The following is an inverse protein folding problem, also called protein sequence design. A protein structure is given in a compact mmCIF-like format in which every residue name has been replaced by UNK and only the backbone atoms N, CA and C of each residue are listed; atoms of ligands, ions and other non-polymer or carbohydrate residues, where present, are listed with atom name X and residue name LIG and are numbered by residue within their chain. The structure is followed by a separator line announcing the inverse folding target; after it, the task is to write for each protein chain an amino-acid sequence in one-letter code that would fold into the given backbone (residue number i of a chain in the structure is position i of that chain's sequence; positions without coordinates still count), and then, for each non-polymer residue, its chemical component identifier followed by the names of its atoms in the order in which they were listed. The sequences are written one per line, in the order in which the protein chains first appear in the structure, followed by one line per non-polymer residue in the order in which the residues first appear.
data_IF_108684826393
#
_entry.id   IF_108684826393
#
_cell.length_a   1.000
_cell.length_b   1.000
_cell.length_c   1.000
_cell.angle_alpha   90.00
_cell.angle_beta   90.00
_cell.angle_gamma   90.00
#
_symmetry.space_group_name_H-M   'P 1'
#
loop_
_entity.id
_entity.type
_entity.pdbx_description
1 polymer ?
#
# COMPACT_ATOMS: atom_id res chain seq x y z
N UNK A 1 -69.95 16.38 -39.80
CA UNK A 1 -69.20 16.31 -38.21
C UNK A 1 -68.98 14.79 -37.70
N UNK A 2 -68.62 13.73 -38.49
CA UNK A 2 -67.65 12.75 -38.09
C UNK A 2 -66.49 12.12 -38.60
N UNK A 3 -65.67 12.85 -39.12
CA UNK A 3 -64.53 12.25 -39.39
C UNK A 3 -63.15 13.14 -38.34
N UNK A 4 -63.64 13.12 -37.49
CA UNK A 4 -62.79 14.27 -36.18
C UNK A 4 -62.40 12.74 -35.04
N UNK A 5 -63.09 11.89 -34.80
CA UNK A 5 -63.49 10.98 -34.06
C UNK A 5 -62.21 9.46 -34.07
N UNK A 6 -62.45 9.64 -35.51
CA UNK A 6 -60.90 8.35 -35.53
C UNK A 6 -59.27 8.42 -35.31
N UNK A 7 -59.40 9.50 -35.43
CA UNK A 7 -58.06 10.29 -35.76
C UNK A 7 -57.32 10.31 -33.84
N UNK A 8 -58.57 11.05 -32.99
CA UNK A 8 -57.90 10.81 -31.60
C UNK A 8 -57.90 9.80 -30.71
N UNK A 9 -58.51 8.75 -31.34
CA UNK A 9 -58.86 6.87 -30.82
C UNK A 9 -56.97 6.32 -30.89
N UNK A 10 -56.68 6.60 -32.44
CA UNK A 10 -55.16 6.81 -32.71
C UNK A 10 -54.15 6.80 -32.23
N UNK A 11 -54.44 8.69 -31.34
CA UNK A 11 -53.05 8.73 -30.58
C UNK A 11 -53.43 8.83 -29.24
N UNK A 12 -54.36 8.20 -28.87
CA UNK A 12 -54.34 8.11 -27.62
C UNK A 12 -54.02 6.49 -26.90
N UNK A 13 -53.71 5.74 -28.23
CA UNK A 13 -53.03 4.61 -28.07
C UNK A 13 -51.76 4.10 -28.68
N UNK A 14 -51.40 5.17 -29.14
CA UNK A 14 -49.68 5.80 -29.51
C UNK A 14 -49.36 6.24 -28.39
N UNK A 15 -49.89 7.20 -27.15
CA UNK A 15 -49.60 7.51 -26.10
C UNK A 15 -49.44 6.70 -24.89
N UNK A 16 -50.61 5.50 -24.99
CA UNK A 16 -50.21 4.09 -24.52
C UNK A 16 -49.35 3.22 -24.51
N UNK A 17 -48.41 3.18 -25.89
CA UNK A 17 -47.76 2.31 -26.01
C UNK A 17 -45.51 2.73 -25.69
N UNK A 18 -45.99 4.35 -25.36
CA UNK A 18 -44.97 5.21 -25.58
C UNK A 18 -44.76 5.22 -23.30
N UNK A 19 -45.58 4.86 -22.97
CA UNK A 19 -45.37 5.18 -21.41
C UNK A 19 -45.37 3.77 -20.72
N UNK A 20 -45.30 2.74 -21.65
CA UNK A 20 -45.13 1.47 -21.01
C UNK A 20 -42.93 1.20 -21.38
N UNK A 21 -42.58 2.51 -21.93
CA UNK A 21 -40.85 2.53 -21.90
C UNK A 21 -39.82 3.42 -20.58
N UNK A 22 -40.85 3.34 -19.56
CA UNK A 22 -40.51 4.45 -18.91
C UNK A 22 -40.21 3.16 -17.48
N UNK A 23 -39.09 2.87 -17.04
CA UNK A 23 -38.79 2.47 -15.41
C UNK A 23 -38.87 0.84 -15.59
N UNK A 24 -38.16 0.29 -16.25
CA UNK A 24 -37.27 -0.83 -16.05
C UNK A 24 -35.84 -0.07 -15.46
N UNK A 25 -36.17 0.11 -13.84
CA UNK A 25 -34.71 0.60 -13.24
C UNK A 25 -34.08 -0.84 -13.38
N UNK A 26 -32.92 -1.05 -14.09
CA UNK A 26 -32.28 -2.10 -14.09
C UNK A 26 -31.39 -1.92 -12.70
N UNK A 27 -31.73 -2.49 -11.23
CA UNK A 27 -31.07 -2.68 -10.02
C UNK A 27 -29.95 -3.18 -10.73
N UNK A 28 -28.68 -2.40 -10.89
CA UNK A 28 -27.31 -2.64 -11.07
C UNK A 28 -26.96 -3.17 -9.48
N UNK A 29 -27.10 -4.26 -8.84
CA UNK A 29 -26.59 -4.70 -8.12
C UNK A 29 -24.51 -4.59 -8.19
N UNK A 30 -23.79 -3.74 -8.33
CA UNK A 30 -22.63 -3.29 -8.14
C UNK A 30 -21.85 -4.51 -7.22
N UNK A 31 -20.78 -4.92 -6.75
CA UNK A 31 -20.17 -5.80 -6.03
C UNK A 31 -19.18 -4.28 -5.81
N UNK A 32 -19.40 -4.27 -4.54
CA UNK A 32 -18.42 -3.08 -3.72
C UNK A 32 -17.34 -3.57 -3.19
N UNK A 33 -16.28 -2.84 -3.09
CA UNK A 33 -14.81 -3.73 -2.25
C UNK A 33 -15.08 -2.67 -1.21
N UNK A 34 -14.42 -3.21 0.22
CA UNK A 34 -14.41 -2.69 1.52
C UNK A 34 -13.05 -1.97 1.88
N UNK A 35 -12.73 -1.73 2.66
CA UNK A 35 -11.20 -1.56 3.44
C UNK A 35 -10.57 -2.17 3.38
N UNK A 36 -9.05 -2.09 2.87
CA UNK A 36 -8.31 -3.60 3.58
C UNK A 36 -8.01 -3.31 5.12
N UNK A 37 -8.01 -4.54 5.54
CA UNK A 37 -7.60 -4.93 7.19
C UNK A 37 -6.19 -5.42 6.83
N UNK A 38 -5.36 -5.06 7.98
CA UNK A 38 -3.85 -5.68 7.67
C UNK A 38 -4.32 -6.35 8.98
N UNK A 39 -3.40 -7.58 9.29
CA UNK A 39 -3.07 -8.43 9.83
C UNK A 39 -1.56 -8.71 10.06
N UNK A 40 -0.90 -8.03 9.43
CA UNK A 40 1.03 -8.99 9.31
C UNK A 40 1.68 -7.43 9.79
N UNK A 41 2.49 -7.39 10.30
CA UNK A 41 3.72 -6.36 10.30
C UNK A 41 4.98 -6.18 9.30
N UNK A 42 5.67 -5.18 9.38
CA UNK A 42 7.10 -5.10 8.97
C UNK A 42 7.54 -6.21 8.82
N UNK A 43 8.87 -6.75 8.06
CA UNK A 43 9.32 -7.99 7.99
C UNK A 43 8.71 -9.16 7.84
N UNK A 44 7.42 -9.19 7.80
CA UNK A 44 6.26 -10.55 7.72
C UNK A 44 5.51 -10.98 6.48
N UNK A 45 5.57 -12.32 6.00
CA UNK A 45 4.55 -12.59 5.07
C UNK A 45 3.41 -11.60 5.34
N UNK A 46 3.30 -11.18 4.41
CA UNK A 46 1.74 -10.17 4.23
C UNK A 46 0.59 -11.24 4.17
N UNK A 47 -0.49 -10.47 5.47
CA UNK A 47 -1.55 -11.18 5.26
C UNK A 47 -2.15 -10.39 5.40
N UNK A 48 -3.46 -9.72 4.84
CA UNK A 48 -4.55 -8.92 4.67
C UNK A 48 -5.81 -9.37 4.27
N UNK A 49 -6.72 -8.82 4.27
CA UNK A 49 -8.25 -9.37 3.92
C UNK A 49 -9.21 -7.74 3.92
N UNK A 50 -10.08 -8.10 2.61
CA UNK A 50 -11.02 -6.98 2.36
C UNK A 50 -12.69 -7.70 2.24
N UNK A 51 -13.38 -6.96 2.42
CA UNK A 51 -14.89 -7.71 2.50
C UNK A 51 -15.23 -7.03 1.17
N UNK A 52 -15.79 -8.01 0.94
CA UNK A 52 -16.82 -7.78 0.18
C UNK A 52 -18.39 -7.34 0.62
N UNK A 53 -18.91 -6.23 -0.74
CA UNK A 53 -20.33 -5.74 -0.35
C UNK A 53 -21.42 -6.14 -1.25
N UNK A 54 -22.62 -6.58 -0.83
CA UNK A 54 -23.74 -6.68 -2.02
C UNK A 54 -23.44 -7.97 -2.81
N UNK A 55 -22.82 -9.03 -2.43
CA UNK A 55 -22.48 -10.35 -2.66
C UNK A 55 -23.60 -11.73 -2.67
N UNK A 56 -24.58 -11.03 -2.40
CA UNK A 56 -25.71 -11.95 -2.00
C UNK A 56 -26.51 -13.21 -2.69
N UNK A 57 -25.43 -13.74 -4.11
CA UNK A 57 -25.70 -14.73 -5.01
C UNK A 57 -24.24 -15.00 -5.47
N UNK A 58 -23.27 -14.48 -4.68
CA UNK A 58 -22.14 -14.65 -5.69
C UNK A 58 -20.75 -15.78 -5.01
N UNK A 59 -20.65 -16.52 -5.42
CA UNK A 59 -19.36 -17.94 -4.60
C UNK A 59 -18.29 -17.38 -4.70
N UNK A 60 -17.40 -17.58 -4.31
CA UNK A 60 -15.84 -17.79 -4.39
C UNK A 60 -15.13 -17.87 -5.66
N UNK A 61 -16.16 -18.90 -6.36
CA UNK A 61 -15.72 -19.57 -7.71
C UNK A 61 -16.33 -18.22 -8.92
N UNK A 62 -17.42 -18.12 -8.38
CA UNK A 62 -17.77 -16.51 -9.12
C UNK A 62 -17.21 -15.53 -9.54
N UNK A 63 -15.85 -15.34 -8.57
CA UNK A 63 -15.14 -14.34 -8.44
C UNK A 63 -13.70 -14.44 -8.86
N UNK A 64 -13.46 -13.76 -9.87
CA UNK A 64 -11.83 -13.31 -9.98
C UNK A 64 -11.42 -12.11 -9.46
N UNK A 65 -10.04 -12.75 -8.92
CA UNK A 65 -9.47 -11.48 -7.87
C UNK A 65 -7.95 -11.16 -8.29
N UNK A 66 -7.24 -10.43 -8.76
CA UNK A 66 -6.12 -10.13 -8.54
C UNK A 66 -5.84 -8.84 -9.45
N UNK A 67 -3.83 -8.46 -9.21
CA UNK A 67 -3.85 -7.41 -10.13
C UNK A 67 -4.23 -6.88 -11.00
N UNK A 68 -4.49 -5.68 -11.11
CA UNK A 68 -5.40 -4.88 -12.27
C UNK A 68 -3.80 -4.90 -13.43
N UNK A 69 -3.97 -5.47 -14.67
CA UNK A 69 -3.07 -5.17 -15.93
C UNK A 69 -2.41 -3.76 -15.60
N UNK A 70 -0.79 -3.83 -16.35
CA UNK A 70 -0.24 -2.93 -15.95
C UNK A 70 -0.52 -1.42 -17.00
N UNK A 71 -1.62 -1.60 -17.72
CA UNK A 71 -2.44 -0.65 -17.88
C UNK A 71 -2.94 0.18 -16.89
N UNK A 72 -4.14 -0.53 -16.19
CA UNK A 72 -4.77 0.20 -15.51
C UNK A 72 -3.86 0.41 -14.56
N UNK A 73 -2.81 0.69 -14.05
CA UNK A 73 -1.88 1.16 -12.98
C UNK A 73 -1.38 2.05 -13.86
N UNK A 74 -1.03 2.57 -15.08
CA UNK A 74 -0.61 3.79 -15.39
C UNK A 74 -1.64 4.46 -15.68
N UNK A 75 -2.58 3.92 -16.42
CA UNK A 75 -4.13 4.81 -16.35
C UNK A 75 -4.63 5.51 -14.65
N UNK A 76 -4.67 4.96 -13.79
CA UNK A 76 -4.62 5.41 -12.44
C UNK A 76 -3.08 6.35 -12.05
N UNK A 77 -2.58 6.65 -12.82
CA UNK A 77 -1.19 6.92 -12.05
C UNK A 77 -0.38 5.95 -11.01
N UNK A 78 -0.64 5.24 -10.87
CA UNK A 78 0.35 4.07 -9.68
C UNK A 78 1.09 3.78 -10.20
N UNK A 79 2.06 3.52 -9.50
CA UNK A 79 3.44 3.15 -9.28
C UNK A 79 3.62 1.32 -9.91
N UNK A 80 4.20 0.50 -10.39
CA UNK A 80 4.16 -1.01 -10.45
C UNK A 80 5.68 -1.37 -9.27
N UNK A 81 5.07 -2.00 -8.39
CA UNK A 81 6.17 -2.48 -7.62
C UNK A 81 6.80 -4.36 -8.11
N UNK A 82 7.88 -4.48 -7.92
CA UNK A 82 8.64 -6.00 -8.45
C UNK A 82 7.79 -6.99 -6.94
N UNK A 83 7.01 -6.35 -5.83
CA UNK A 83 6.88 -6.69 -4.69
C UNK A 83 5.77 -7.36 -4.90
N UNK A 84 4.88 -7.19 -5.98
CA UNK A 84 3.17 -6.96 -6.10
C UNK A 84 3.06 -8.25 -7.26
N UNK A 85 4.04 -8.64 -7.89
CA UNK A 85 4.19 -10.41 -8.08
C UNK A 85 4.09 -11.51 -7.42
N UNK A 86 4.56 -11.42 -5.99
CA UNK A 86 4.43 -12.23 -4.75
C UNK A 86 3.20 -12.33 -4.43
N UNK A 87 1.97 -11.02 -4.67
CA UNK A 87 0.76 -11.02 -3.93
C UNK A 87 0.00 -12.57 -4.66
N UNK A 88 -0.83 -12.85 -3.44
CA UNK A 88 -1.77 -14.28 -3.90
C UNK A 88 -2.75 -13.31 -3.34
N UNK A 89 -3.84 -13.97 -3.93
CA UNK A 89 -5.53 -13.44 -3.69
C UNK A 89 -6.61 -14.74 -3.98
N UNK A 90 -6.93 -14.70 -2.85
CA UNK A 90 -8.28 -15.37 -2.94
C UNK A 90 -9.61 -15.01 -2.14
N UNK A 91 -10.48 -15.55 -3.13
CA UNK A 91 -12.01 -15.41 -2.33
C UNK A 91 -12.34 -16.62 -1.75
N UNK A 92 -12.49 -16.28 -0.56
CA UNK A 92 -13.14 -17.14 0.72
C UNK A 92 -14.42 -16.68 1.17
N UNK A 93 -15.26 -17.21 1.54
CA UNK A 93 -16.36 -17.45 2.10
C UNK A 93 -16.35 -17.01 3.52
N UNK A 94 -16.90 -16.43 4.18
CA UNK A 94 -16.61 -15.79 5.62
C UNK A 94 -18.35 -15.63 6.57
N UNK A 95 -18.37 -15.50 7.48
CA UNK A 95 -19.86 -15.83 8.12
C UNK A 95 -20.04 -14.02 7.97
N UNK A 96 -19.58 -13.39 7.70
CA UNK A 96 -20.02 -11.89 6.95
C UNK A 96 -20.46 -11.38 5.76
N UNK A 97 -20.48 -13.02 4.80
CA UNK A 97 -20.51 -13.10 3.58
C UNK A 97 -19.06 -13.05 2.61
N UNK A 98 -18.84 -12.77 1.46
CA UNK A 98 -17.27 -13.10 0.74
C UNK A 98 -16.21 -12.26 1.55
N UNK A 99 -14.80 -12.39 1.20
CA UNK A 99 -13.92 -11.94 1.44
C UNK A 99 -12.83 -11.81 0.79
N UNK A 100 -11.67 -11.42 0.55
CA UNK A 100 -10.28 -11.51 0.03
C UNK A 100 -9.69 -11.46 0.48
N UNK A 101 -8.84 -12.62 0.36
CA UNK A 101 -7.36 -12.97 1.35
C UNK A 101 -6.50 -12.15 0.17
N UNK A 102 -5.47 -11.56 1.18
CA UNK A 102 -4.52 -10.95 0.53
C UNK A 102 -3.32 -12.17 1.21
N UNK A 103 -2.50 -12.39 0.56
CA UNK A 103 -0.93 -13.04 1.07
C UNK A 103 0.34 -12.90 0.35
N UNK A 104 1.51 -12.93 1.13
CA UNK A 104 2.79 -13.45 0.32
C UNK A 104 3.00 -14.53 1.21
N UNK A 105 4.75 -15.10 0.13
CA UNK A 105 4.81 -16.03 0.64
C UNK A 105 6.27 -15.76 1.14
N UNK A 106 6.88 -14.66 0.39
CA UNK A 106 7.96 -14.14 0.96
C UNK A 106 7.05 -12.99 1.81
N UNK A 107 8.34 -12.17 2.90
CA UNK A 107 8.73 -11.57 3.94
C UNK A 107 8.25 -10.17 3.06
N UNK A 108 8.06 -9.16 3.57
CA UNK A 108 7.63 -7.36 2.85
C UNK A 108 8.52 -6.57 3.83
N UNK A 109 9.38 -6.10 3.48
CA UNK A 109 10.34 -4.95 4.03
C UNK A 109 9.93 -3.74 4.05
N UNK A 110 9.19 -3.13 2.46
CA UNK A 110 8.50 -1.91 2.49
C UNK A 110 7.64 -1.62 3.78
N UNK A 111 7.58 0.02 3.64
CA UNK A 111 6.91 0.48 4.91
C UNK A 111 5.75 0.96 4.51
N UNK A 112 5.25 0.81 3.08
CA UNK A 112 3.62 0.62 2.40
C UNK A 112 3.86 -0.41 1.70
N UNK A 113 2.64 -0.72 0.54
CA UNK A 113 2.51 -1.59 -0.44
C UNK A 113 0.80 -1.11 -1.22
N UNK A 114 1.57 -0.55 -2.54
CA UNK A 114 0.53 0.29 -2.96
C UNK A 114 0.60 -0.55 -4.28
N UNK A 115 -0.93 -0.55 -4.41
CA UNK A 115 -1.45 -1.58 -5.87
C UNK A 115 -2.52 -1.23 -6.19
N UNK A 116 -3.00 -1.43 -7.68
CA UNK A 116 -4.34 -1.93 -7.93
C UNK A 116 -4.94 -3.32 -8.17
N UNK A 117 -6.20 -3.26 -7.31
CA UNK A 117 -6.47 -4.60 -7.32
C UNK A 117 -7.55 -4.73 -8.43
N UNK A 118 -7.99 -5.59 -9.21
CA UNK A 118 -8.95 -5.86 -10.11
C UNK A 118 -9.85 -7.25 -9.81
N UNK A 119 -10.87 -6.82 -9.87
CA UNK A 119 -12.18 -7.83 -9.33
C UNK A 119 -13.42 -7.99 -10.23
N UNK A 120 -13.77 -9.18 -11.06
CA UNK A 120 -14.23 -9.49 -12.36
C UNK A 120 -15.07 -10.83 -11.44
N UNK A 121 -16.71 -10.19 -11.59
CA UNK A 121 -17.68 -11.11 -11.48
C UNK A 121 -18.69 -11.26 -12.59
N UNK A 122 -19.68 -12.32 -12.53
CA UNK A 122 -20.05 -12.57 -14.07
C UNK A 122 -21.20 -10.76 -14.62
N UNK A 123 -21.56 -10.36 -13.92
CA UNK A 123 -22.60 -9.04 -13.89
C UNK A 123 -21.52 -8.08 -14.06
N UNK A 124 -20.00 -7.83 -13.57
CA UNK A 124 -19.40 -6.53 -13.81
C UNK A 124 -18.16 -6.85 -13.79
N UNK A 125 -16.98 -5.57 -13.56
CA UNK A 125 -15.53 -5.84 -13.53
C UNK A 125 -15.45 -4.46 -12.59
N UNK A 126 -14.71 -4.37 -11.13
CA UNK A 126 -13.96 -3.64 -10.58
C UNK A 126 -13.07 -3.20 -10.26
N UNK A 127 -12.42 -1.78 -10.76
CA UNK A 127 -10.90 -1.93 -10.18
C UNK A 127 -10.58 -0.71 -8.71
N UNK A 128 -10.09 -1.16 -8.41
CA UNK A 128 -9.28 0.03 -6.86
C UNK A 128 -8.01 -0.24 -6.88
N UNK A 129 -7.28 1.41 -6.07
CA UNK A 129 -5.60 1.56 -5.67
C UNK A 129 -6.39 0.86 -4.46
N UNK A 130 -5.54 0.29 -3.36
CA UNK A 130 -5.16 0.02 -2.38
C UNK A 130 -3.81 0.22 -1.92
N UNK A 131 -3.98 1.13 -0.82
CA UNK A 131 -2.44 1.56 0.21
C UNK A 131 -2.42 0.98 1.43
N UNK A 132 -1.46 -0.18 1.36
CA UNK A 132 -1.38 -0.56 2.89
C UNK A 132 -0.07 -0.32 3.43
N UNK A 133 -0.23 0.47 4.69
CA UNK A 133 0.74 0.93 5.29
C UNK A 133 1.44 -0.40 6.42
N UNK A 134 2.44 -0.55 6.34
CA UNK A 134 3.08 -1.75 7.64
C UNK A 134 3.60 -1.28 8.64
N UNK A 135 3.52 -1.22 9.89
CA UNK A 135 3.76 -1.22 10.84
C UNK A 135 5.22 -1.29 11.35
N UNK A 136 5.95 -0.68 11.82
CA UNK A 136 7.34 -1.20 12.15
C UNK A 136 7.35 -2.23 13.66
N UNK A 137 7.84 -3.13 13.72
CA UNK A 137 7.72 -4.06 15.01
C UNK A 137 8.53 -2.98 15.95
N UNK A 138 7.61 -3.06 16.92
CA UNK A 138 8.18 -2.25 18.29
C UNK A 138 9.04 -3.22 19.07
N UNK A 139 10.29 -2.89 18.72
CA UNK A 139 11.38 -3.23 19.28
C UNK A 139 11.25 -2.90 20.77
N UNK A 140 10.48 -3.93 21.96
CA UNK A 140 10.87 -3.68 23.36
C UNK A 140 12.26 -4.26 23.65
N UNK A 141 12.74 -2.93 23.46
CA UNK A 141 14.41 -3.19 24.29
C UNK A 141 14.24 -2.78 25.56
N UNK A 142 14.57 -3.89 26.18
CA UNK A 142 14.71 -4.07 28.13
C UNK A 142 14.99 -2.98 28.54
N UNK A 143 14.08 -1.98 29.02
CA UNK A 143 14.80 -0.89 29.90
C UNK A 143 15.15 -1.47 30.95
N UNK A 144 16.51 -1.60 30.79
CA UNK A 144 17.77 -1.97 31.98
C UNK A 144 17.23 -0.19 32.85
N UNK A 145 16.72 -0.59 34.15
CA UNK A 145 16.64 0.49 34.92
C UNK A 145 17.71 1.36 34.81
N UNK A 146 18.31 2.53 34.65
CA UNK A 146 18.93 3.89 34.63
C UNK A 146 19.07 4.08 36.36
N UNK A 147 20.14 3.90 37.21
CA UNK A 147 19.88 4.23 37.94
C UNK A 147 20.53 5.69 38.19
N UNK A 148 19.66 6.40 38.35
CA UNK A 148 18.63 7.74 37.87
C UNK A 148 19.46 8.83 39.56
N UNK A 149 20.54 9.35 39.32
CA UNK A 149 20.78 10.13 40.59
C UNK A 149 20.45 11.59 40.28
N UNK A 150 19.45 12.36 41.16
CA UNK A 150 19.18 13.55 40.37
C UNK A 150 19.55 14.47 40.31
N UNK A 151 19.51 14.82 38.77
CA UNK A 151 20.52 15.98 38.51
C UNK A 151 19.54 17.01 38.15
N UNK A 152 20.47 18.27 39.48
CA UNK A 152 19.68 19.47 39.24
C UNK A 152 19.21 20.35 37.74
N UNK A 153 17.96 20.50 37.48
CA UNK A 153 17.15 21.15 36.39
C UNK A 153 18.22 22.50 36.06
N UNK A 154 18.98 22.28 34.70
CA UNK A 154 19.82 23.65 34.37
C UNK A 154 18.53 23.75 33.06
N UNK A 155 18.71 25.10 32.99
CA UNK A 155 17.12 26.19 32.11
C UNK A 155 17.72 25.47 30.36
N UNK A 156 16.21 25.31 30.17
CA UNK A 156 16.02 24.72 29.07
C UNK A 156 16.85 25.91 28.01
N UNK A 157 17.60 26.29 27.04
CA UNK A 157 17.90 27.19 25.96
C UNK A 157 19.43 26.58 25.47
N UNK A 158 18.60 25.93 24.12
CA UNK A 158 19.30 25.78 22.95
C UNK A 158 19.10 23.91 22.26
N UNK A 159 17.27 23.91 22.40
CA UNK A 159 17.03 22.93 21.59
C UNK A 159 17.50 22.90 19.95
N UNK A 160 16.99 24.43 19.46
CA UNK A 160 17.13 24.69 18.59
C UNK A 160 18.63 25.02 17.86
N UNK A 161 19.23 25.01 18.24
CA UNK A 161 20.56 25.09 17.63
C UNK A 161 21.52 23.68 18.04
N UNK A 162 20.94 22.64 18.27
CA UNK A 162 21.71 21.31 18.04
C UNK A 162 21.01 20.99 16.57
N UNK A 163 19.82 21.19 16.44
CA UNK A 163 19.01 20.61 14.97
C UNK A 163 20.08 21.24 13.83
N UNK A 164 20.48 22.49 13.96
CA UNK A 164 21.00 23.28 12.94
C UNK A 164 22.36 22.66 13.07
N UNK A 165 23.17 22.80 13.68
CA UNK A 165 24.81 21.84 13.74
C UNK A 165 24.61 20.17 13.13
N UNK A 166 23.52 19.75 13.81
CA UNK A 166 23.42 18.51 12.99
C UNK A 166 23.14 18.71 11.45
N UNK A 167 22.87 19.22 11.00
CA UNK A 167 22.30 19.40 9.96
C UNK A 167 23.49 19.81 8.79
N UNK A 168 25.02 20.55 9.26
CA UNK A 168 25.83 21.31 8.78
C UNK A 168 27.24 20.48 8.89
N UNK A 169 27.11 19.51 9.39
CA UNK A 169 28.33 18.23 9.22
C UNK A 169 28.12 17.20 8.32
N UNK A 170 27.29 17.19 7.26
CA UNK A 170 27.66 16.02 5.85
C UNK A 170 28.52 15.83 5.36
N UNK A 171 29.98 15.41 5.46
CA UNK A 171 30.48 15.41 4.97
C UNK A 171 30.36 13.54 5.02
N UNK A 172 30.54 13.50 3.23
CA UNK A 172 30.71 12.22 2.68
C UNK A 172 31.06 11.07 2.64
N UNK A 173 32.23 11.37 4.18
CA UNK A 173 32.72 9.95 4.80
C UNK A 173 31.60 9.96 6.56
N UNK A 174 30.80 9.54 6.06
CA UNK A 174 30.02 9.13 7.74
C UNK A 174 30.25 8.00 8.09
N UNK A 175 31.17 8.18 9.55
CA UNK A 175 31.54 7.07 10.30
C UNK A 175 29.52 6.62 10.76
N UNK A 176 29.16 4.99 10.79
CA UNK A 176 28.55 4.60 11.15
C UNK A 176 27.55 4.34 12.78
N UNK A 177 27.01 4.97 13.57
CA UNK A 177 26.93 4.43 14.80
C UNK A 177 25.88 3.34 15.29
N UNK A 178 25.70 3.00 16.63
CA UNK A 178 25.02 2.21 17.01
C UNK A 178 23.64 2.79 16.50
N UNK A 179 22.54 1.45 16.11
CA UNK A 179 21.67 1.99 15.48
C UNK A 179 21.52 3.20 14.35
N UNK A 180 21.99 3.16 13.56
CA UNK A 180 22.14 3.31 12.39
C UNK A 180 21.68 2.46 11.35
N UNK A 181 20.74 2.71 10.59
CA UNK A 181 20.03 1.41 9.71
C UNK A 181 20.57 2.19 8.45
N UNK A 182 21.17 0.86 7.14
CA UNK A 182 21.43 1.37 5.69
C UNK A 182 20.35 2.33 5.17
N UNK A 183 19.18 1.95 5.64
CA UNK A 183 17.70 2.90 4.93
C UNK A 183 18.03 3.99 4.96
N UNK A 184 18.31 4.36 6.63
CA UNK A 184 18.57 5.76 6.77
C UNK A 184 19.65 6.49 6.30
N UNK A 185 20.35 6.24 5.51
CA UNK A 185 21.64 6.35 5.76
C UNK A 185 21.63 6.46 3.69
N UNK A 186 21.01 5.53 3.55
CA UNK A 186 20.88 5.62 2.10
C UNK A 186 19.74 6.39 1.60
N UNK A 187 18.78 7.42 2.20
CA UNK A 187 17.52 7.78 2.36
C UNK A 187 18.56 8.93 2.13
N UNK A 188 19.20 9.34 3.18
CA UNK A 188 19.72 10.87 3.25
C UNK A 188 20.57 11.22 2.02
N UNK A 189 21.48 9.63 1.91
CA UNK A 189 22.55 10.27 0.65
C UNK A 189 22.23 10.50 -1.00
N UNK A 190 20.66 9.82 -1.07
CA UNK A 190 20.11 10.02 -2.10
C UNK A 190 20.40 11.47 -2.85
N UNK A 191 20.57 11.30 -4.41
CA UNK A 191 21.05 12.68 -4.93
C UNK A 191 19.72 13.52 -5.59
N UNK A 192 18.88 12.39 -5.57
CA UNK A 192 17.39 13.08 -6.15
C UNK A 192 16.23 12.27 -5.66
N UNK A 193 15.38 12.20 -5.43
CA UNK A 193 13.93 11.48 -5.53
C UNK A 193 13.42 10.54 -6.18
N UNK A 194 14.15 9.91 -7.34
CA UNK A 194 13.87 9.42 -8.85
C UNK A 194 14.74 8.16 -8.72
N UNK A 195 15.87 8.40 -8.41
CA UNK A 195 16.63 6.74 -7.45
C UNK A 195 16.01 6.26 -6.30
N UNK A 196 15.61 5.36 -6.53
CA UNK A 196 14.77 4.41 -5.30
C UNK A 196 16.14 4.20 -4.66
N UNK A 197 15.26 3.99 -3.22
CA UNK A 197 16.07 4.05 -2.11
C UNK A 197 17.05 3.07 -2.00
N UNK A 198 16.09 1.44 -2.62
CA UNK A 198 16.75 0.44 -2.58
C UNK A 198 18.15 0.51 -3.58
N UNK A 199 18.07 0.75 -4.74
CA UNK A 199 19.11 0.71 -5.45
C UNK A 199 20.01 1.73 -4.69
N UNK A 200 19.73 2.59 -4.10
CA UNK A 200 21.11 3.06 -3.06
C UNK A 200 21.78 2.38 -2.38
N UNK A 201 20.87 1.60 -1.33
CA UNK A 201 20.84 0.70 -0.72
C UNK A 201 22.27 -0.32 -1.00
N UNK A 202 21.75 -1.38 -2.16
CA UNK A 202 22.31 -1.88 -2.81
C UNK A 202 24.00 -1.28 -3.56
N UNK A 203 23.67 -0.16 -4.12
CA UNK A 203 25.23 0.38 -4.28
C UNK A 203 25.83 0.81 -3.09
N UNK A 204 25.40 1.22 -2.02
CA UNK A 204 26.67 1.54 -0.74
C UNK A 204 26.83 -0.25 -0.42
N UNK A 205 25.82 -0.93 -0.13
CA UNK A 205 26.22 -2.25 -0.01
C UNK A 205 27.42 -2.74 -0.87
N UNK A 206 27.22 -2.65 -1.92
CA UNK A 206 28.30 -3.34 -2.68
C UNK A 206 29.45 -2.32 -2.92
N UNK A 207 30.22 -1.62 -2.67
CA UNK A 207 31.14 -0.53 -2.19
C UNK A 207 31.59 -0.73 -0.65
N UNK A 208 30.94 -1.25 -0.31
CA UNK A 208 31.12 -1.83 1.35
C UNK A 208 30.86 -3.00 2.22
N UNK A 209 31.25 -4.32 1.71
CA UNK A 209 30.80 -5.54 1.70
C UNK A 209 30.84 -6.02 3.37
N UNK A 210 32.35 -5.19 3.88
CA UNK A 210 32.79 -5.48 5.19
C UNK A 210 32.24 -4.47 6.35
N UNK A 211 30.97 -3.67 5.79
CA UNK A 211 29.90 -3.03 6.69
C UNK A 211 29.06 -3.53 7.17
N UNK A 212 28.40 -4.81 6.72
CA UNK A 212 27.50 -5.88 7.19
C UNK A 212 28.02 -7.35 7.73
N UNK A 213 27.45 -7.49 8.61
CA UNK A 213 27.15 -8.88 9.53
C UNK A 213 26.50 -9.60 8.57
N UNK A 214 27.56 -11.34 7.86
CA UNK A 214 27.44 -11.88 7.16
C UNK A 214 26.48 -11.42 5.83
N UNK A 215 26.93 -10.05 5.31
CA UNK A 215 26.64 -9.78 4.11
C UNK A 215 25.23 -9.74 4.20
N UNK A 216 24.77 -9.33 5.44
CA UNK A 216 23.25 -9.37 5.31
C UNK A 216 23.15 -7.12 6.06
N UNK A 217 22.28 -6.67 4.45
CA UNK A 217 22.26 -5.27 4.18
C UNK A 217 21.45 -4.87 5.71
N UNK A 218 20.92 -5.67 6.57
CA UNK A 218 20.09 -5.19 7.31
C UNK A 218 20.57 -5.26 8.83
N UNK A 219 22.43 -5.78 9.11
CA UNK A 219 23.06 -5.70 10.18
C UNK A 219 24.40 -5.12 9.71
N UNK A 220 23.98 -3.60 9.65
CA UNK A 220 25.19 -2.63 9.82
C UNK A 220 26.46 -2.82 11.01
N UNK A 221 27.42 -2.99 10.94
CA UNK A 221 27.99 -2.77 12.05
C UNK A 221 28.28 -1.45 11.93
N UNK A 222 28.49 -1.03 13.46
CA UNK A 222 28.63 0.58 14.37
C UNK A 222 30.36 0.71 14.06
N UNK A 223 30.66 2.34 13.92
CA UNK A 223 32.09 2.66 14.05
C UNK A 223 32.76 2.34 12.20
N UNK A 224 31.69 1.97 10.91
CA UNK A 224 32.10 2.03 9.95
C UNK A 224 32.41 3.06 9.27
N UNK A 225 33.60 3.56 8.43
CA UNK A 225 32.92 4.31 7.60
C UNK A 225 32.40 3.99 6.21
N UNK A 226 31.39 4.23 5.57
CA UNK A 226 30.95 3.85 4.66
C UNK A 226 31.30 5.11 3.36
N UNK A 227 31.92 4.08 2.39
CA UNK A 227 32.02 4.86 0.65
C UNK A 227 30.77 4.80 0.29
N UNK A 228 30.27 6.29 -0.20
CA UNK A 228 28.87 6.59 -0.59
C UNK A 228 29.58 6.25 -2.56
N UNK A 229 28.36 5.82 -3.30
CA UNK A 229 28.14 6.24 -4.44
C UNK A 229 28.06 7.07 -5.00
N UNK A 230 28.68 7.67 -6.02
CA UNK A 230 28.82 8.95 -6.79
C UNK A 230 26.89 8.93 -7.63
#
# INVERSE_FOLDING_TARGET
MMHQIGKKLTRLIQWFVLTLAATTSLNARAVSLGHITLESSLNQPLRASILLGNVQRLTPQDVRVGLAPRTAFQAMGVDWSSNLSDLDFRAVSSESGLRIELSTEASIVEPYLNFVLELVWPNGRLVREYTVLLDPPVLMAPVRPLDITPVQAGRVRSANRIAEARAQSLDVDRMTQSGDTLWEIALAARPDRSTSVQAMMLAIQSRNPDAFMNQNINRLKAGYVLVMPD
#
